data_IF_724482122655
#
_entry.id   IF_724482122655
#
_cell.length_a   1.000
_cell.length_b   1.000
_cell.length_c   1.000
_cell.angle_alpha   90.00
_cell.angle_beta   90.00
_cell.angle_gamma   90.00
#
_symmetry.space_group_name_H-M   'P 1'
#
loop_
_entity.id
_entity.type
_entity.pdbx_description
1 polymer ?
#
# COMPACT_ATOMS: atom_id res chain seq x y z
N UNK A 1 24.71 68.64 8.71
CA UNK A 1 24.21 68.61 6.96
C UNK A 1 25.73 68.95 6.21
N UNK A 2 25.93 67.78 5.17
CA UNK A 2 25.24 67.28 4.85
C UNK A 2 26.71 66.75 3.20
N UNK A 3 26.75 65.41 3.37
CA UNK A 3 27.51 64.48 2.71
C UNK A 3 29.01 64.61 2.52
N UNK A 4 29.14 62.72 3.05
CA UNK A 4 30.28 62.01 2.67
C UNK A 4 30.14 61.28 0.96
N UNK A 5 30.87 61.73 0.38
CA UNK A 5 31.15 60.91 -0.99
C UNK A 5 31.59 59.43 -0.16
N UNK A 6 30.90 58.63 -1.11
CA UNK A 6 31.23 57.26 -1.79
C UNK A 6 32.79 57.01 -2.29
N UNK A 7 33.64 56.34 -2.02
CA UNK A 7 34.24 55.13 -3.25
C UNK A 7 34.60 53.62 -2.46
N UNK A 8 33.98 53.30 -3.45
CA UNK A 8 34.46 51.91 -3.26
C UNK A 8 35.48 51.31 -4.49
N UNK A 9 36.06 50.57 -3.07
CA UNK A 9 37.26 49.48 -3.52
C UNK A 9 38.20 49.50 -2.79
N UNK A 10 37.94 48.38 -1.38
CA UNK A 10 39.11 48.07 -0.78
C UNK A 10 38.40 47.12 0.39
N UNK A 11 37.60 45.80 -0.01
CA UNK A 11 37.43 44.98 1.28
C UNK A 11 37.83 43.32 -0.13
N UNK A 12 38.14 43.74 -0.89
CA UNK A 12 38.05 42.36 -1.73
C UNK A 12 39.60 41.03 -1.10
N UNK A 13 40.32 41.25 -0.03
CA UNK A 13 41.54 40.81 0.36
C UNK A 13 41.95 40.61 1.46
N UNK A 14 41.12 40.61 2.92
CA UNK A 14 41.60 40.48 4.10
C UNK A 14 40.34 39.86 4.69
N UNK A 15 40.14 38.49 4.47
CA UNK A 15 39.36 37.71 5.58
C UNK A 15 39.31 36.02 4.62
N UNK A 16 40.95 36.15 3.88
CA UNK A 16 41.48 34.46 4.02
C UNK A 16 42.73 34.14 4.56
N UNK A 17 42.04 33.62 6.12
CA UNK A 17 42.89 33.11 6.91
C UNK A 17 42.34 32.29 8.22
N UNK A 18 42.28 30.93 8.19
CA UNK A 18 42.26 30.17 9.41
C UNK A 18 40.79 30.04 10.08
N UNK A 19 40.01 29.64 10.21
CA UNK A 19 39.12 28.72 11.05
C UNK A 19 39.30 27.10 10.63
N UNK A 20 39.26 26.07 11.91
CA UNK A 20 39.24 25.16 11.88
C UNK A 20 37.97 24.11 10.86
N UNK A 21 38.58 23.51 10.23
CA UNK A 21 37.25 22.76 9.31
C UNK A 21 37.47 21.65 10.42
N UNK A 22 36.41 21.58 11.66
CA UNK A 22 35.82 20.58 12.66
C UNK A 22 35.00 19.86 11.41
N UNK A 23 35.48 18.58 11.14
CA UNK A 23 34.73 17.43 10.65
C UNK A 23 34.25 16.62 11.69
N UNK A 24 32.70 17.50 11.68
CA UNK A 24 31.76 17.03 12.04
C UNK A 24 30.90 16.21 11.36
N UNK A 25 31.75 14.89 11.61
CA UNK A 25 31.20 13.62 10.90
C UNK A 25 29.62 13.59 11.39
N UNK A 26 29.11 13.63 10.18
CA UNK A 26 27.22 13.60 10.60
C UNK A 26 27.48 11.94 11.36
N UNK A 27 26.53 12.20 12.48
CA UNK A 27 26.57 10.91 13.36
C UNK A 27 25.42 10.40 12.29
N UNK A 28 25.39 9.89 11.91
CA UNK A 28 24.43 9.12 11.42
C UNK A 28 23.12 8.43 12.88
N UNK A 29 21.85 9.03 12.93
CA UNK A 29 21.60 8.61 13.93
C UNK A 29 21.05 7.08 14.00
N UNK A 30 21.50 6.45 15.16
CA UNK A 30 21.24 4.49 14.70
C UNK A 30 19.93 4.73 14.54
N UNK A 31 19.38 4.14 13.59
CA UNK A 31 17.67 3.91 13.34
C UNK A 31 17.41 2.72 14.40
N UNK A 32 16.51 3.39 14.80
CA UNK A 32 16.07 2.65 15.71
C UNK A 32 15.27 1.08 15.50
N UNK A 33 16.46 0.62 15.87
CA UNK A 33 16.31 -1.06 15.29
C UNK A 33 15.54 -1.79 16.23
N UNK A 34 15.07 -1.64 17.40
CA UNK A 34 13.79 -1.75 17.71
C UNK A 34 12.75 -1.67 17.14
N UNK A 35 12.43 -0.20 16.57
CA UNK A 35 11.15 0.37 16.34
C UNK A 35 10.75 -0.25 14.42
N UNK A 36 12.17 -0.66 14.00
CA UNK A 36 12.11 -1.37 13.05
C UNK A 36 11.88 -2.75 13.13
N UNK A 37 12.05 -3.51 14.29
CA UNK A 37 11.77 -4.51 14.49
C UNK A 37 9.67 -4.72 14.90
N UNK A 38 9.74 -3.74 15.72
CA UNK A 38 8.18 -3.75 15.85
C UNK A 38 7.07 -3.65 14.42
N UNK A 39 7.69 -2.51 13.41
CA UNK A 39 7.26 -2.54 12.58
C UNK A 39 6.92 -3.51 11.00
N UNK A 40 8.30 -3.98 11.45
CA UNK A 40 8.22 -5.30 10.46
C UNK A 40 7.71 -6.39 10.83
N UNK A 41 7.19 -6.70 12.69
CA UNK A 41 6.44 -7.37 13.19
C UNK A 41 5.23 -7.33 12.92
N UNK A 42 4.72 -6.02 12.93
CA UNK A 42 3.37 -5.20 12.55
C UNK A 42 2.72 -5.95 11.07
N UNK A 43 3.61 -5.76 10.36
CA UNK A 43 3.46 -6.14 8.24
C UNK A 43 3.43 -7.29 8.29
N UNK A 44 4.29 -8.14 9.04
CA UNK A 44 4.02 -9.64 9.53
C UNK A 44 2.61 -9.95 9.90
N UNK A 45 2.17 -9.37 10.58
CA UNK A 45 0.50 -10.03 11.53
C UNK A 45 -0.71 -9.60 10.61
N UNK A 46 -0.44 -9.01 9.50
CA UNK A 46 -1.30 -8.50 8.12
C UNK A 46 -1.52 -9.73 7.93
N UNK A 47 -0.58 -10.48 6.78
CA UNK A 47 -0.69 -11.83 6.25
C UNK A 47 -1.63 -13.14 7.19
N UNK A 48 -1.17 -12.79 8.32
CA UNK A 48 -1.54 -14.12 9.40
C UNK A 48 -2.77 -14.03 9.83
N UNK A 49 -3.28 -12.69 9.61
CA UNK A 49 -4.80 -12.44 10.34
C UNK A 49 -5.60 -13.02 8.96
N UNK A 50 -5.33 -12.91 7.86
CA UNK A 50 -5.87 -13.24 6.68
C UNK A 50 -6.10 -14.98 7.03
N UNK A 51 -5.27 -15.62 7.12
CA UNK A 51 -4.88 -17.10 7.31
C UNK A 51 -6.13 -17.84 8.49
N UNK A 52 -5.62 -17.00 9.92
CA UNK A 52 -6.61 -17.19 10.87
C UNK A 52 -8.10 -17.04 10.67
N UNK A 53 -8.63 -15.85 10.23
CA UNK A 53 -9.93 -15.78 9.96
C UNK A 53 -10.47 -16.37 8.69
N UNK A 54 -10.17 -16.69 7.28
CA UNK A 54 -10.21 -17.70 6.78
C UNK A 54 -9.10 -18.91 6.39
N UNK A 55 -9.89 -20.06 7.36
CA UNK A 55 -9.11 -21.01 7.12
C UNK A 55 -9.53 -21.31 5.60
N UNK A 56 -8.59 -21.59 4.99
CA UNK A 56 -8.95 -22.41 3.65
C UNK A 56 -9.93 -23.68 3.89
N UNK A 57 -10.99 -23.48 3.04
CA UNK A 57 -12.53 -24.13 3.63
C UNK A 57 -11.78 -26.03 3.05
N UNK A 58 -12.44 -26.78 4.89
CA UNK A 58 -12.28 -27.89 3.91
C UNK A 58 -13.00 -28.60 3.28
N UNK A 59 -13.61 -28.55 2.50
CA UNK A 59 -14.75 -28.76 1.14
C UNK A 59 -13.91 -29.05 0.25
N UNK A 60 -12.51 -28.92 -0.14
CA UNK A 60 -11.99 -29.98 -0.37
C UNK A 60 -11.15 -31.16 0.10
N UNK A 61 -11.44 -31.43 0.71
CA UNK A 61 -11.37 -32.92 1.72
C UNK A 61 -12.57 -33.83 0.85
N UNK A 62 -12.55 -34.21 -0.20
CA UNK A 62 -13.12 -35.09 -0.52
C UNK A 62 -11.80 -36.00 -0.97
N UNK A 63 -11.73 -36.79 0.35
CA UNK A 63 -10.88 -38.16 0.44
C UNK A 63 -11.49 -39.01 -1.61
N UNK A 64 -10.46 -39.57 -2.28
CA UNK A 64 -10.55 -40.18 -2.77
C UNK A 64 -11.04 -41.35 -2.31
N UNK A 65 -12.37 -41.80 -2.76
CA UNK A 65 -13.05 -42.97 -2.19
C UNK A 65 -12.26 -44.11 -2.55
N UNK A 66 -11.95 -44.82 -1.43
CA UNK A 66 -10.88 -46.37 -1.62
C UNK A 66 -11.54 -46.94 -2.22
N UNK A 67 -10.76 -47.58 -3.67
CA UNK A 67 -11.30 -48.32 -4.58
C UNK A 67 -11.13 -49.21 -3.62
N UNK A 68 -12.59 -49.62 -4.05
CA UNK A 68 -13.27 -51.57 -3.60
C UNK A 68 -11.88 -52.34 -3.33
N UNK A 69 -11.58 -53.09 -2.22
CA UNK A 69 -10.40 -53.91 -2.00
C UNK A 69 -11.09 -55.31 -2.94
N UNK A 70 -10.59 -55.02 -3.75
CA UNK A 70 -10.61 -56.58 -4.66
C UNK A 70 -9.15 -57.44 -4.68
N UNK A 71 -9.31 -58.68 -4.14
CA UNK A 71 -8.20 -59.59 -3.57
C UNK A 71 -7.03 -59.41 -5.22
N UNK A 72 -5.92 -59.65 -5.15
CA UNK A 72 -4.96 -60.14 -6.31
C UNK A 72 -5.30 -61.44 -6.85
N UNK A 73 -4.87 -61.91 -7.87
CA UNK A 73 -5.29 -62.69 -8.68
C UNK A 73 -3.67 -63.26 -8.71
N UNK A 74 -3.82 -64.72 -8.85
CA UNK A 74 -1.52 -64.81 -9.10
C UNK A 74 -1.01 -64.79 -11.01
N UNK A 75 -1.74 -64.05 -11.59
CA UNK A 75 -1.46 -63.95 -12.86
C UNK A 75 -0.68 -62.38 -13.15
N UNK A 76 -0.38 -61.64 -12.16
CA UNK A 76 0.03 -60.60 -12.38
C UNK A 76 1.45 -60.56 -12.22
N UNK A 77 2.35 -59.76 -13.44
CA UNK A 77 3.58 -59.79 -13.61
C UNK A 77 4.42 -59.27 -12.64
N UNK A 78 5.48 -60.11 -11.67
CA UNK A 78 6.36 -59.44 -10.63
C UNK A 78 7.27 -58.60 -11.12
N UNK A 79 7.27 -58.23 -11.65
CA UNK A 79 8.76 -57.18 -12.13
C UNK A 79 7.85 -56.12 -13.27
N UNK A 80 7.86 -54.52 -13.11
CA UNK A 80 7.24 -54.03 -14.16
C UNK A 80 8.10 -53.63 -15.15
N UNK A 81 7.71 -53.82 -16.08
CA UNK A 81 8.32 -53.91 -18.01
C UNK A 81 8.59 -52.22 -17.74
N UNK A 82 9.78 -51.88 -18.00
CA UNK A 82 10.35 -50.61 -18.19
C UNK A 82 9.84 -50.14 -19.77
N UNK A 83 8.40 -49.58 -19.75
CA UNK A 83 7.90 -49.74 -21.10
C UNK A 83 7.65 -47.95 -20.94
N UNK A 84 8.51 -46.93 -21.51
CA UNK A 84 7.69 -45.71 -21.83
C UNK A 84 7.10 -44.69 -20.77
N UNK A 85 8.21 -43.75 -20.37
CA UNK A 85 7.62 -42.95 -19.77
C UNK A 85 6.71 -42.13 -20.08
N UNK A 86 5.54 -41.94 -19.64
CA UNK A 86 3.94 -41.88 -19.40
C UNK A 86 4.84 -40.48 -18.58
N UNK A 87 4.17 -39.20 -18.96
CA UNK A 87 4.44 -38.17 -18.36
C UNK A 87 3.73 -38.16 -16.94
N UNK A 88 4.88 -38.47 -16.51
CA UNK A 88 4.60 -38.10 -14.58
C UNK A 88 3.44 -37.27 -14.08
N UNK A 89 2.42 -38.01 -13.78
CA UNK A 89 1.36 -37.32 -13.35
C UNK A 89 1.56 -36.60 -12.31
N UNK A 90 1.46 -34.98 -12.72
CA UNK A 90 2.31 -33.87 -11.69
C UNK A 90 1.44 -34.31 -9.97
N UNK A 91 2.71 -34.52 -9.61
CA UNK A 91 2.87 -34.55 -7.95
C UNK A 91 2.03 -33.58 -7.32
N UNK A 92 0.76 -33.69 -6.71
CA UNK A 92 -0.03 -32.57 -6.58
C UNK A 92 0.73 -31.61 -5.02
N UNK A 93 1.42 -32.23 -4.68
CA UNK A 93 2.13 -31.69 -2.95
C UNK A 93 3.36 -30.68 -4.43
N UNK A 94 4.38 -31.18 -4.83
CA UNK A 94 5.41 -30.26 -5.24
C UNK A 94 5.35 -28.95 -5.43
N UNK A 95 6.07 -28.30 -4.74
CA UNK A 95 5.76 -27.00 -5.14
C UNK A 95 6.30 -26.55 -6.37
N UNK A 96 5.79 -25.57 -7.46
CA UNK A 96 6.04 -25.63 -8.32
C UNK A 96 7.38 -24.78 -8.74
N UNK A 97 8.30 -24.77 -9.36
CA UNK A 97 9.09 -23.23 -9.52
C UNK A 97 8.73 -22.17 -9.54
N UNK A 98 9.10 -21.00 -8.89
CA UNK A 98 8.62 -19.95 -8.77
C UNK A 98 8.03 -19.11 -10.54
N UNK A 99 8.91 -19.02 -11.16
CA UNK A 99 8.37 -19.20 -12.94
C UNK A 99 6.72 -19.92 -13.20
N UNK A 100 6.84 -20.99 -12.70
CA UNK A 100 5.54 -21.18 -12.94
C UNK A 100 4.63 -21.11 -11.88
N UNK A 101 4.46 -20.74 -11.13
CA UNK A 101 3.83 -20.12 -10.03
C UNK A 101 3.10 -18.28 -10.51
N UNK A 102 3.80 -18.14 -11.55
CA UNK A 102 3.49 -17.06 -12.43
C UNK A 102 2.32 -16.88 -13.60
N UNK A 103 0.99 -18.02 -12.79
CA UNK A 103 -0.15 -18.02 -13.59
C UNK A 103 -0.98 -16.57 -13.71
N UNK A 104 -1.74 -16.69 -14.89
CA UNK A 104 -2.33 -15.35 -15.25
C UNK A 104 -3.16 -14.63 -14.07
N UNK A 105 -3.75 -15.99 -13.06
CA UNK A 105 -4.68 -15.25 -11.84
C UNK A 105 -3.62 -14.80 -11.01
N UNK A 106 -2.34 -15.30 -10.60
CA UNK A 106 -1.40 -14.93 -9.75
C UNK A 106 -0.88 -13.54 -10.22
N UNK A 107 -0.56 -13.26 -11.82
CA UNK A 107 -0.04 -12.17 -11.99
C UNK A 107 -1.02 -11.09 -11.85
N UNK A 108 -2.26 -10.72 -11.95
CA UNK A 108 -3.72 -10.03 -11.88
C UNK A 108 -3.62 -9.23 -10.45
N UNK A 109 -3.86 -10.78 -9.69
CA UNK A 109 -3.89 -10.95 -7.93
C UNK A 109 -2.66 -9.75 -7.62
N UNK A 110 -1.11 -10.24 -7.89
CA UNK A 110 -0.02 -9.39 -7.44
C UNK A 110 -0.17 -8.04 -8.13
N UNK A 111 -0.61 -7.73 -8.99
CA UNK A 111 -0.66 -6.23 -9.88
C UNK A 111 -1.56 -5.11 -9.29
N UNK A 112 -2.86 -5.87 -8.98
CA UNK A 112 -4.04 -5.44 -8.09
C UNK A 112 -3.22 -5.08 -6.86
N UNK A 113 -2.59 -5.93 -6.03
CA UNK A 113 -2.24 -5.75 -4.80
C UNK A 113 -0.90 -4.62 -4.63
N UNK A 114 -0.34 -4.89 -5.31
CA UNK A 114 0.77 -3.73 -5.80
C UNK A 114 0.13 -2.54 -5.98
N UNK A 115 -0.48 -1.74 -7.08
CA UNK A 115 -2.04 -1.14 -7.45
C UNK A 115 -2.73 -0.74 -5.89
N UNK A 116 -2.95 -1.37 -5.30
CA UNK A 116 -3.85 -0.99 -3.89
C UNK A 116 -2.64 -0.64 -3.00
N UNK A 117 -1.80 -1.11 -2.55
CA UNK A 117 -0.34 -0.51 -2.04
C UNK A 117 0.34 0.70 -2.45
N UNK A 118 0.15 0.79 -3.30
CA UNK A 118 1.03 2.20 -4.09
C UNK A 118 -0.12 3.37 -3.83
N UNK A 119 -1.55 2.90 -4.10
CA UNK A 119 -2.36 3.75 -3.81
C UNK A 119 -2.67 4.27 -2.06
N UNK A 120 -2.21 3.61 -1.30
CA UNK A 120 -2.39 3.48 0.47
C UNK A 120 -1.13 4.07 0.61
N UNK A 121 -0.45 3.48 0.28
CA UNK A 121 1.02 4.92 1.06
C UNK A 121 1.22 6.24 0.12
N UNK A 122 0.80 6.57 -1.52
CA UNK A 122 0.77 7.56 -1.58
C UNK A 122 -0.13 8.29 -0.77
N UNK A 123 -1.40 8.12 -0.24
CA UNK A 123 -1.86 8.35 0.52
C UNK A 123 -1.69 8.64 1.73
N UNK A 124 -0.98 8.04 2.29
CA UNK A 124 -0.71 8.04 4.03
C UNK A 124 0.89 9.26 3.37
N UNK A 125 1.30 9.14 2.54
CA UNK A 125 2.88 10.33 2.56
C UNK A 125 1.88 11.51 2.08
N UNK A 126 0.97 11.92 1.23
CA UNK A 126 0.17 13.49 0.95
C UNK A 126 -0.21 13.87 1.95
N UNK A 127 -1.43 12.68 3.28
CA UNK A 127 -2.14 13.53 3.97
C UNK A 127 -1.49 14.60 4.98
N UNK A 128 0.25 14.47 5.43
CA UNK A 128 0.65 15.11 6.40
C UNK A 128 0.85 16.54 5.25
N UNK A 129 1.27 16.10 4.12
CA UNK A 129 2.20 16.89 3.43
C UNK A 129 1.51 17.93 3.25
N UNK A 130 0.63 17.28 2.18
CA UNK A 130 -1.45 18.53 2.19
C UNK A 130 -1.44 19.67 3.40
N UNK A 131 -1.73 18.47 4.23
CA UNK A 131 -2.29 19.44 5.39
C UNK A 131 -1.48 20.34 6.04
N UNK A 132 -0.02 20.21 6.21
CA UNK A 132 0.70 20.73 6.57
C UNK A 132 1.15 22.32 4.99
N UNK A 133 0.67 21.82 4.16
CA UNK A 133 1.45 23.03 3.24
C UNK A 133 0.66 24.28 3.56
N UNK A 134 1.02 25.23 3.63
CA UNK A 134 0.06 26.83 3.00
C UNK A 134 -0.91 26.50 2.12
N UNK A 135 -2.42 27.12 2.55
CA UNK A 135 -3.32 27.58 1.87
C UNK A 135 -3.06 27.55 0.69
N UNK A 136 -2.21 28.95 0.29
CA UNK A 136 -1.63 29.28 -0.80
C UNK A 136 -0.77 28.31 -1.90
N UNK A 137 -0.51 27.33 -0.91
CA UNK A 137 0.34 26.22 -1.72
C UNK A 137 -0.44 25.25 -2.57
N UNK A 138 -1.93 25.13 -2.29
CA UNK A 138 -2.41 23.53 -2.24
C UNK A 138 -2.51 23.28 -1.26
N UNK A 139 -2.27 23.33 -0.02
CA UNK A 139 -2.48 23.10 1.15
C UNK A 139 -3.65 23.15 2.09
N UNK A 140 -3.71 22.42 3.55
CA UNK A 140 -4.39 23.14 4.42
C UNK A 140 -4.11 24.18 5.56
N UNK A 141 -2.82 24.59 5.95
CA UNK A 141 -1.96 25.03 6.70
C UNK A 141 -2.15 24.61 8.48
N UNK A 142 -2.63 23.61 8.10
CA UNK A 142 -2.88 22.60 9.88
C UNK A 142 -1.23 22.70 9.94
N UNK A 143 -1.57 22.92 12.15
CA UNK A 143 -0.15 22.85 12.71
C UNK A 143 0.04 21.38 12.45
N UNK A 144 1.40 21.13 12.84
CA UNK A 144 1.95 19.51 12.95
C UNK A 144 1.18 18.35 14.52
N UNK A 145 0.87 19.76 15.52
CA UNK A 145 -0.31 19.02 16.50
C UNK A 145 -1.66 18.75 15.81
N UNK A 146 -2.22 19.48 15.38
CA UNK A 146 -3.78 19.31 14.96
C UNK A 146 -3.58 18.34 13.75
N UNK A 147 -2.69 17.60 13.01
CA UNK A 147 -2.77 16.80 11.97
C UNK A 147 -2.10 15.52 12.87
N UNK A 148 -1.48 15.57 13.87
CA UNK A 148 -1.18 14.49 14.48
C UNK A 148 -2.82 14.06 16.00
N UNK A 149 -3.61 15.20 15.95
CA UNK A 149 -4.30 14.50 16.54
C UNK A 149 -5.32 13.62 16.02
N UNK A 150 -5.87 14.53 14.93
CA UNK A 150 -6.70 14.05 13.74
C UNK A 150 -6.03 12.21 13.10
N UNK A 151 -5.14 12.41 12.89
CA UNK A 151 -4.23 11.07 12.15
C UNK A 151 -4.14 10.20 13.61
N UNK A 152 -4.11 10.80 15.05
CA UNK A 152 -4.15 9.71 15.78
C UNK A 152 -5.32 9.28 15.96
N UNK A 153 -6.40 10.11 16.17
CA UNK A 153 -8.05 9.70 16.39
C UNK A 153 -8.46 8.71 15.24
N UNK A 154 -8.21 8.76 14.11
CA UNK A 154 -8.49 8.13 12.83
C UNK A 154 -7.76 6.60 13.08
N UNK A 155 -6.65 7.05 13.40
CA UNK A 155 -5.98 5.13 13.82
C UNK A 155 -6.75 4.50 14.91
N UNK A 156 -6.83 5.15 16.05
CA UNK A 156 -7.58 4.23 16.97
C UNK A 156 -9.32 3.92 16.23
N UNK A 157 -9.51 5.13 15.46
CA UNK A 157 -11.19 4.81 15.30
C UNK A 157 -11.16 3.51 14.29
N UNK A 158 -10.30 3.31 13.43
CA UNK A 158 -9.96 2.23 12.29
C UNK A 158 -9.76 1.42 12.98
N UNK A 159 -8.66 0.61 13.88
CA UNK A 159 -8.61 0.03 14.46
C UNK A 159 -9.41 -0.69 15.38
N UNK A 160 -10.43 0.27 15.99
CA UNK A 160 -11.41 -0.14 16.58
C UNK A 160 -12.74 -0.60 15.45
N UNK A 161 -12.65 -0.18 14.35
CA UNK A 161 -13.43 -0.56 13.56
C UNK A 161 -13.18 -2.18 13.16
N UNK A 162 -11.73 -1.95 12.50
CA UNK A 162 -11.30 -2.86 11.70
C UNK A 162 -11.56 -4.50 12.47
N UNK A 163 -11.46 -4.36 14.03
CA UNK A 163 -11.56 -5.01 14.89
C UNK A 163 -12.62 -5.48 15.19
N UNK A 164 -14.19 -4.86 15.12
CA UNK A 164 -15.53 -4.95 15.03
C UNK A 164 -16.01 -5.67 14.24
N UNK A 165 -15.67 -4.98 12.37
CA UNK A 165 -16.34 -5.06 11.63
C UNK A 165 -15.46 -5.70 10.59
N UNK A 166 -13.83 -6.26 10.67
CA UNK A 166 -12.98 -7.00 9.63
C UNK A 166 -14.10 -8.17 8.92
N UNK A 167 -14.53 -8.97 10.28
CA UNK A 167 -14.95 -10.57 9.71
C UNK A 167 -16.54 -10.38 9.03
N UNK A 168 -16.70 -9.26 9.78
CA UNK A 168 -18.28 -9.13 9.03
C UNK A 168 -18.32 -8.65 7.95
N UNK A 169 -17.85 -7.57 7.19
CA UNK A 169 -17.70 -6.57 6.07
C UNK A 169 -17.56 -7.51 4.97
N UNK A 170 -16.43 -8.38 5.34
CA UNK A 170 -16.25 -9.05 3.99
C UNK A 170 -16.84 -10.61 3.70
N UNK A 171 -17.17 -11.16 4.89
CA UNK A 171 -18.38 -12.52 4.39
C UNK A 171 -19.82 -11.36 4.17
N UNK A 172 -19.94 -10.63 4.08
CA UNK A 172 -21.77 -9.90 4.09
C UNK A 172 -21.51 -9.53 2.96
N UNK A 173 -20.37 -8.81 2.52
CA UNK A 173 -20.06 -7.94 0.58
C UNK A 173 -19.69 -8.60 0.01
N UNK A 174 -18.65 -9.45 0.31
CA UNK A 174 -18.28 -10.62 -0.33
C UNK A 174 -16.64 -9.59 -0.75
N UNK A 175 -15.46 -10.43 -0.71
CA UNK A 175 -14.11 -9.78 -1.45
C UNK A 175 -14.34 -8.92 -2.71
N UNK A 176 -14.78 -9.14 -3.76
CA UNK A 176 -14.92 -7.88 -4.76
C UNK A 176 -15.99 -7.29 -4.59
N UNK A 177 -16.80 -7.12 -4.27
CA UNK A 177 -17.50 -5.62 -4.66
C UNK A 177 -16.43 -4.85 -3.14
N UNK A 178 -15.78 -5.32 -1.74
CA UNK A 178 -14.68 -4.94 -1.16
C UNK A 178 -13.44 -3.95 -1.80
N UNK A 179 -13.10 -5.07 -2.62
CA UNK A 179 -12.39 -4.54 -3.53
C UNK A 179 -12.26 -3.48 -4.36
N UNK A 180 -13.66 -3.43 -5.16
CA UNK A 180 -14.05 -2.39 -6.27
C UNK A 180 -14.16 -0.91 -5.27
N UNK A 181 -15.53 -1.34 -4.14
CA UNK A 181 -15.41 0.05 -2.89
C UNK A 181 -13.80 0.60 -2.66
N UNK A 182 -12.98 -0.50 -2.19
CA UNK A 182 -12.09 0.78 -2.39
C UNK A 182 -11.39 1.35 -2.97
N UNK A 183 -11.13 0.85 -4.62
CA UNK A 183 -11.10 1.82 -5.59
C UNK A 183 -11.62 3.33 -6.25
N UNK A 184 -12.98 2.62 -5.46
CA UNK A 184 -13.71 3.82 -5.68
C UNK A 184 -13.43 5.04 -4.54
N UNK A 185 -13.02 4.45 -3.74
CA UNK A 185 -12.11 4.83 -2.64
C UNK A 185 -11.68 6.31 -2.75
N UNK A 186 -10.77 5.75 -3.29
CA UNK A 186 -9.26 6.32 -3.48
C UNK A 186 -9.57 7.25 -4.10
N UNK A 187 -10.96 7.04 -5.65
CA UNK A 187 -10.78 8.31 -6.70
C UNK A 187 -11.31 9.38 -5.78
N UNK A 188 -12.26 9.00 -4.80
CA UNK A 188 -13.04 10.25 -3.79
C UNK A 188 -12.07 10.96 -2.94
N UNK A 189 -11.20 10.19 -2.88
CA UNK A 189 -10.23 10.51 -1.56
C UNK A 189 -9.41 11.46 -2.21
N UNK A 190 -8.81 10.59 -3.49
CA UNK A 190 -7.86 11.89 -4.17
C UNK A 190 -8.72 13.20 -4.58
N UNK A 191 -9.55 12.95 -5.13
CA UNK A 191 -10.81 14.08 -5.75
C UNK A 191 -11.29 15.43 -3.97
N UNK A 192 -11.28 14.70 -3.08
CA UNK A 192 -11.33 15.30 -1.79
C UNK A 192 -10.16 16.39 -1.65
N UNK A 193 -8.77 15.97 -1.61
CA UNK A 193 -7.69 16.86 -1.68
C UNK A 193 -8.29 18.50 -2.39
N UNK A 194 -7.96 18.52 -3.27
CA UNK A 194 -8.33 19.65 -4.22
C UNK A 194 -9.77 20.27 -4.02
N UNK A 195 -10.72 19.72 -3.21
CA UNK A 195 -11.67 19.86 -2.74
C UNK A 195 -11.64 20.80 -1.71
N UNK A 196 -10.82 20.68 -0.41
CA UNK A 196 -10.57 20.79 0.42
C UNK A 196 -9.59 22.15 0.71
N UNK A 197 -8.64 22.00 -0.43
CA UNK A 197 -7.82 23.58 -0.64
C UNK A 197 -8.64 24.33 -1.35
N UNK A 198 -9.68 24.30 -2.14
CA UNK A 198 -11.02 25.33 -2.87
C UNK A 198 -11.98 26.05 -1.65
N UNK A 199 -11.90 24.82 -0.74
CA UNK A 199 -12.98 25.52 0.48
C UNK A 199 -12.03 26.34 1.79
N UNK A 200 -11.03 26.04 2.15
CA UNK A 200 -10.23 26.27 2.54
C UNK A 200 -9.71 28.04 2.15
N UNK A 201 -8.82 27.95 0.81
CA UNK A 201 -8.74 29.22 0.08
C UNK A 201 -10.06 30.46 -0.02
N UNK A 202 -11.49 29.64 -0.21
CA UNK A 202 -12.47 30.68 -0.15
C UNK A 202 -12.72 30.91 1.42
N UNK A 203 -12.80 30.01 2.27
CA UNK A 203 -12.36 30.93 3.60
C UNK A 203 -11.59 31.34 4.37
N UNK A 204 -10.47 31.56 3.69
CA UNK A 204 -8.97 31.29 4.53
C UNK A 204 -8.63 31.01 5.85
N UNK A 205 -9.43 30.31 6.03
CA UNK A 205 -9.10 29.10 6.90
C UNK A 205 -9.81 28.19 6.91
N UNK A 206 -9.36 26.84 8.06
CA UNK A 206 -10.27 25.75 7.81
C UNK A 206 -11.67 25.90 8.87
N UNK A 207 -12.74 25.75 7.87
CA UNK A 207 -14.08 26.14 8.20
C UNK A 207 -14.87 24.63 8.38
N UNK A 208 -15.69 25.03 8.75
CA UNK A 208 -16.98 23.74 9.31
C UNK A 208 -16.93 22.73 8.12
N UNK A 209 -17.18 23.32 6.56
CA UNK A 209 -17.38 23.10 5.44
C UNK A 209 -16.11 22.01 4.98
N UNK A 210 -15.11 22.62 5.40
CA UNK A 210 -13.78 21.65 5.19
C UNK A 210 -13.43 20.76 6.09
N UNK A 211 -13.85 21.08 7.74
CA UNK A 211 -14.02 19.68 8.80
C UNK A 211 -15.07 18.47 8.20
N UNK A 212 -15.87 19.06 7.27
CA UNK A 212 -17.10 18.45 6.99
C UNK A 212 -16.85 16.87 5.74
N UNK A 213 -15.76 17.56 4.78
CA UNK A 213 -15.69 17.39 3.86
C UNK A 213 -13.71 16.26 4.23
N UNK A 214 -12.75 16.70 5.14
CA UNK A 214 -12.18 15.88 5.83
C UNK A 214 -12.41 14.68 6.46
N UNK A 215 -13.59 15.16 7.00
CA UNK A 215 -14.02 13.48 8.36
C UNK A 215 -14.97 13.12 7.21
N UNK A 216 -15.45 12.98 5.92
CA UNK A 216 -15.93 12.12 5.19
C UNK A 216 -14.74 11.63 4.31
N UNK A 217 -13.71 12.50 3.95
CA UNK A 217 -12.56 11.79 3.38
C UNK A 217 -11.85 10.40 4.36
N UNK A 218 -11.51 11.01 5.39
CA UNK A 218 -11.08 9.94 6.40
C UNK A 218 -11.83 8.57 6.77
N UNK A 219 -13.38 8.41 6.67
CA UNK A 219 -14.41 7.92 6.83
C UNK A 219 -13.81 7.23 5.37
N UNK A 220 -14.09 7.61 4.31
CA UNK A 220 -13.79 6.55 2.96
C UNK A 220 -12.28 5.82 2.90
N UNK A 221 -11.28 6.22 3.95
CA UNK A 221 -9.66 5.07 4.45
C UNK A 221 -10.88 4.29 4.86
N UNK A 222 -11.03 4.05 5.54
CA UNK A 222 -11.88 2.82 6.24
C UNK A 222 -12.18 1.79 5.54
N UNK A 223 -12.92 1.66 4.64
CA UNK A 223 -12.98 0.80 3.49
C UNK A 223 -11.92 0.31 2.56
N UNK A 224 -11.13 0.95 2.28
CA UNK A 224 -9.52 0.90 1.75
C UNK A 224 -8.75 -0.12 2.88
N UNK A 225 -8.62 0.03 4.18
CA UNK A 225 -8.49 -0.90 5.41
C UNK A 225 -8.92 -2.12 4.95
N UNK A 226 -10.04 -2.69 4.89
CA UNK A 226 -10.77 -3.71 4.42
C UNK A 226 -10.50 -4.59 3.39
N UNK A 227 -10.13 -3.92 2.00
CA UNK A 227 -9.34 -3.92 1.05
C UNK A 227 -7.87 -4.92 1.00
N UNK A 228 -7.30 -4.79 2.29
CA UNK A 228 -6.38 -5.46 1.96
C UNK A 228 -6.46 -7.32 2.96
N UNK A 229 -7.25 -7.10 3.37
CA UNK A 229 -7.50 -8.93 3.54
C UNK A 229 -8.42 -8.83 2.17
N UNK A 230 -9.44 -8.19 1.95
CA UNK A 230 -9.97 -9.36 0.70
C UNK A 230 -9.15 -8.95 -0.54
N UNK A 231 -7.63 -8.62 -0.71
CA UNK A 231 -6.57 -8.73 -1.18
C UNK A 231 -5.77 -9.84 -1.06
N UNK A 232 -5.58 -10.10 -0.01
CA UNK A 232 -4.88 -11.23 0.49
C UNK A 232 -5.95 -12.73 0.40
N UNK A 233 -6.92 -12.56 0.53
CA UNK A 233 -7.83 -13.64 0.27
C UNK A 233 -7.85 -13.97 -1.66
N UNK A 234 -8.25 -12.96 -2.54
CA UNK A 234 -7.37 -13.13 -3.85
C UNK A 234 -6.47 -13.36 -4.34
N UNK A 235 -5.27 -13.40 -3.25
CA UNK A 235 -3.67 -13.85 -4.18
C UNK A 235 -4.18 -15.45 -3.27
N UNK A 236 -4.26 -15.79 -1.89
CA UNK A 236 -4.57 -16.75 -1.87
C UNK A 236 -5.40 -18.02 -2.95
N UNK A 237 -6.47 -17.46 -3.02
CA UNK A 237 -7.47 -18.50 -3.82
C UNK A 237 -6.76 -18.41 -5.29
N UNK A 238 -5.56 -17.70 -5.58
CA UNK A 238 -5.17 -17.53 -7.21
C UNK A 238 -3.49 -18.33 -7.33
N UNK A 239 -3.94 -18.84 -5.93
CA UNK A 239 -2.63 -20.45 -6.23
C UNK A 239 -2.65 -21.33 -6.84
N UNK A 240 -2.13 -21.78 -7.57
CA UNK A 240 -1.96 -23.21 -7.81
C UNK A 240 -2.43 -24.38 -7.84
N UNK A 241 -1.94 -24.52 -6.37
CA UNK A 241 -2.02 -25.39 -5.29
C UNK A 241 -1.87 -25.60 -4.08
N UNK A 242 -1.93 -25.77 -2.62
CA UNK A 242 -2.34 -25.61 -1.48
C UNK A 242 -0.89 -25.60 -1.32
N UNK A 243 0.25 -26.64 -1.94
CA UNK A 243 1.81 -26.52 -1.59
C UNK A 243 2.25 -24.71 -2.26
N UNK A 244 1.68 -23.71 -2.88
CA UNK A 244 2.47 -22.44 -3.31
C UNK A 244 1.45 -21.46 -2.50
N UNK A 245 0.32 -21.79 -1.81
CA UNK A 245 -0.30 -20.53 -1.09
C UNK A 245 0.92 -19.86 -0.10
N UNK A 246 1.88 -20.27 0.38
CA UNK A 246 3.02 -19.69 0.67
C UNK A 246 3.91 -18.54 0.21
N UNK A 247 4.26 -19.32 -0.76
CA UNK A 247 5.33 -18.64 -1.68
C UNK A 247 4.43 -17.35 -2.92
N UNK A 248 3.11 -17.75 -3.43
CA UNK A 248 2.49 -16.78 -3.43
C UNK A 248 2.24 -15.02 -2.75
N UNK A 249 2.22 -15.81 -1.70
CA UNK A 249 1.79 -14.80 -0.51
C UNK A 249 2.89 -14.29 -0.38
N UNK A 250 4.18 -15.05 -0.52
CA UNK A 250 5.88 -14.09 0.33
C UNK A 250 6.03 -13.18 -1.32
N UNK A 251 5.28 -13.71 -2.07
CA UNK A 251 5.43 -12.90 -3.48
C UNK A 251 4.89 -11.72 -3.37
N UNK A 252 3.62 -11.54 -3.36
CA UNK A 252 2.71 -10.70 -3.12
C UNK A 252 3.53 -9.31 -1.81
N UNK A 253 3.96 -9.77 -0.91
CA UNK A 253 4.63 -9.43 0.17
C UNK A 253 5.78 -8.14 -0.24
N UNK A 254 6.46 -9.09 -1.13
CA UNK A 254 7.31 -8.88 -1.74
C UNK A 254 7.04 -7.17 -2.54
N UNK A 255 6.18 -7.32 -3.73
CA UNK A 255 5.68 -6.62 -4.45
C UNK A 255 5.23 -5.48 -4.13
N UNK A 256 4.10 -5.81 -2.97
CA UNK A 256 3.85 -4.85 -1.97
C UNK A 256 4.44 -3.89 -1.38
N UNK A 257 5.71 -4.19 -0.89
CA UNK A 257 6.66 -3.34 -0.25
C UNK A 257 7.87 -2.58 -1.45
N UNK A 258 7.54 -3.01 -2.27
CA UNK A 258 8.42 -2.34 -3.50
C UNK A 258 7.59 -1.60 -3.54
N UNK A 259 6.02 -1.59 -4.02
CA UNK A 259 5.77 -0.44 -4.33
C UNK A 259 5.06 0.56 -2.76
N UNK A 260 5.21 0.20 -2.15
CA UNK A 260 5.32 1.06 -0.78
C UNK A 260 6.00 2.02 -0.83
N UNK A 261 7.71 1.37 -1.22
CA UNK A 261 8.80 1.75 -1.30
C UNK A 261 8.74 3.10 -2.12
N UNK A 262 8.30 3.26 -3.39
CA UNK A 262 8.64 4.02 -3.91
C UNK A 262 7.10 5.08 -4.30
N UNK A 263 6.02 4.74 -3.58
CA UNK A 263 5.18 5.74 -3.44
C UNK A 263 5.32 7.12 -3.04
N UNK A 264 5.77 6.88 -2.03
CA UNK A 264 5.88 8.48 -1.31
C UNK A 264 7.09 9.58 -2.05
N UNK A 265 7.79 8.86 -2.46
CA UNK A 265 8.80 10.02 -3.67
C UNK A 265 7.81 10.25 -4.80
N UNK A 266 7.15 9.09 -5.38
CA UNK A 266 6.15 9.57 -6.56
C UNK A 266 5.58 10.78 -6.12
N UNK A 267 4.34 10.54 -4.96
CA UNK A 267 3.63 11.30 -4.52
C UNK A 267 3.72 12.76 -3.83
N UNK A 268 5.37 12.69 -3.13
CA UNK A 268 5.67 14.04 -2.78
C UNK A 268 6.49 14.81 -4.49
N UNK A 269 6.78 14.01 -4.99
CA UNK A 269 7.78 14.61 -6.17
C UNK A 269 6.64 15.24 -7.01
N UNK A 270 5.58 14.42 -7.59
CA UNK A 270 4.93 15.12 -8.26
C UNK A 270 4.10 16.47 -7.50
N UNK A 271 3.44 16.13 -5.72
CA UNK A 271 2.96 17.05 -5.74
C UNK A 271 3.72 18.69 -5.43
N UNK A 272 4.90 18.47 -5.38
CA UNK A 272 6.05 19.68 -5.49
C UNK A 272 6.21 19.73 -6.61
N UNK A 273 6.38 19.08 -7.90
CA UNK A 273 6.10 19.67 -8.88
C UNK A 273 5.18 20.34 -9.51
N UNK A 274 3.55 19.70 -9.35
CA UNK A 274 2.25 20.20 -9.38
C UNK A 274 2.65 21.64 -8.59
N UNK A 275 3.00 21.49 -7.78
CA UNK A 275 2.62 23.28 -6.54
C UNK A 275 3.87 24.21 -7.77
N UNK A 276 5.09 23.33 -7.76
CA UNK A 276 6.07 24.79 -8.41
C UNK A 276 5.56 25.22 -10.14
N UNK A 277 5.08 24.39 -10.72
CA UNK A 277 4.89 24.48 -11.95
C UNK A 277 3.21 25.22 -12.34
N UNK A 278 2.39 25.24 -11.17
CA UNK A 278 0.95 25.29 -11.36
C UNK A 278 0.22 24.14 -12.51
N UNK A 279 1.16 23.29 -12.79
CA UNK A 279 0.49 22.21 -13.68
C UNK A 279 -1.03 21.62 -13.50
N UNK A 280 -1.92 21.47 -14.03
CA UNK A 280 -3.40 21.52 -14.07
C UNK A 280 -3.76 22.31 -12.87
N UNK A 281 -3.70 23.61 -12.46
CA UNK A 281 -3.70 24.53 -11.35
C UNK A 281 -3.05 24.18 -10.43
N UNK A 282 -2.06 23.06 -10.31
CA UNK A 282 -1.71 22.40 -8.89
C UNK A 282 -2.47 21.44 -8.76
N UNK A 283 -3.03 20.46 -9.09
CA UNK A 283 -3.99 19.53 -8.70
C UNK A 283 -3.40 18.30 -10.04
N UNK A 284 -2.46 18.78 -10.45
CA UNK A 284 -1.44 17.56 -11.37
C UNK A 284 -1.54 16.11 -10.77
N UNK A 285 -0.97 16.54 -9.81
CA UNK A 285 -0.99 14.97 -8.57
C UNK A 285 -1.97 14.07 -8.36
N UNK A 286 -3.20 15.17 -8.16
CA UNK A 286 -4.12 13.87 -7.68
C UNK A 286 -5.00 13.20 -9.00
N UNK A 287 -5.24 13.76 -10.06
CA UNK A 287 -5.76 13.30 -11.36
C UNK A 287 -4.55 11.95 -11.89
N UNK A 288 -3.15 12.08 -11.47
CA UNK A 288 -2.51 10.87 -12.09
C UNK A 288 -2.67 9.84 -10.96
N UNK A 289 -2.97 10.41 -9.49
CA UNK A 289 -3.32 9.01 -8.60
C UNK A 289 -4.88 8.60 -8.71
N UNK A 290 -6.10 9.44 -9.43
CA UNK A 290 -7.23 8.70 -9.40
C UNK A 290 -6.68 8.00 -11.01
N UNK A 291 -6.13 8.38 -11.78
CA UNK A 291 -5.82 7.80 -13.05
C UNK A 291 -5.02 6.37 -13.06
N UNK A 292 -4.32 6.26 -11.98
CA UNK A 292 -3.70 4.98 -11.46
C UNK A 292 -4.56 3.92 -10.13
N UNK A 293 -6.07 5.30 -9.68
CA UNK A 293 -6.43 3.86 -8.63
C UNK A 293 -7.83 3.09 -9.84
N UNK A 294 -8.21 3.78 -11.10
CA UNK A 294 -8.76 3.74 -12.22
C UNK A 294 -8.17 2.48 -13.08
N UNK A 295 -7.08 2.44 -13.40
CA UNK A 295 -6.40 0.56 -13.83
C UNK A 295 -6.33 -0.25 -13.12
N UNK A 296 -6.96 -0.14 -12.06
CA UNK A 296 -7.00 -1.64 -11.19
C UNK A 296 -8.30 -2.00 -11.50
N UNK A 297 -7.86 -3.53 -12.15
CA UNK A 297 -8.68 -4.15 -13.39
C UNK A 297 -9.77 -5.19 -11.95
N UNK A 298 -10.83 -5.03 -11.82
CA UNK A 298 -11.78 -6.10 -11.01
C UNK A 298 -11.32 -6.89 -10.88
N UNK A 299 -10.73 -7.53 -9.98
CA UNK A 299 -10.66 -9.39 -10.23
C UNK A 299 -11.58 -10.24 -10.54
N UNK A 300 -11.33 -11.17 -11.18
CA UNK A 300 -12.57 -11.82 -11.67
C UNK A 300 -12.50 -13.12 -10.89
#
# INVERSE_FOLDING_TARGET
MLNEEVPARSQSEAETRSQPHDNAATKRTPIPKFQLFILLLIQFAEPMTALVIYPPSPSAVERPKKAKNTAPTETDPLLPVSENAAPAAANPDTVPPLRELLTRNVRIALLNHALLSFCDMAHDSMMPLVFSTPISLGGLGLKPYDIGLIMGLCGISNAIVQVVLGGQIIRYFGPRRVFIGAFCAFSLIFSAYPLLNILARRAGRVDAAVLVVLVCQLSGSFIVYFSFAATMLFIMHSAPNRASVGSVTGLSQMVGTVARSVAPSIASSLFALSAKHNLAGGYLVYIVLVGVACCAVPAR
#
